data_IF_896258986574
#
_entry.id   IF_896258986574
#
_cell.length_a   1.000
_cell.length_b   1.000
_cell.length_c   1.000
_cell.angle_alpha   90.00
_cell.angle_beta   90.00
_cell.angle_gamma   90.00
#
_symmetry.space_group_name_H-M   'P 1'
#
loop_
_entity.id
_entity.type
_entity.pdbx_description
1 polymer ?
#
# COMPACT_ATOMS: atom_id res chain seq x y z
N UNK A 1 -17.23 -7.28 12.55
CA UNK A 1 -17.18 -7.10 11.04
C UNK A 1 -16.25 -7.35 10.58
N UNK A 2 -15.64 -7.85 9.44
CA UNK A 2 -14.01 -7.71 9.16
C UNK A 2 -13.99 -6.78 8.34
N UNK A 3 -12.84 -5.99 8.68
CA UNK A 3 -13.04 -4.97 7.62
C UNK A 3 -12.70 -5.23 6.24
N UNK A 4 -13.46 -4.94 5.44
CA UNK A 4 -13.37 -5.18 3.92
C UNK A 4 -12.67 -4.17 2.54
N UNK A 5 -11.72 -3.30 3.50
CA UNK A 5 -11.72 -2.17 2.86
C UNK A 5 -10.21 -2.02 2.16
N UNK A 6 -9.49 -2.79 2.42
CA UNK A 6 -8.02 -3.60 2.20
C UNK A 6 -8.68 -4.47 0.56
N UNK A 7 -9.35 -5.11 0.61
CA UNK A 7 -9.45 -6.32 -0.09
C UNK A 7 -10.48 -5.61 -1.61
N UNK A 8 -11.06 -4.62 -1.18
CA UNK A 8 -11.86 -3.83 -2.47
C UNK A 8 -10.54 -2.99 -2.83
N UNK A 9 -9.86 -2.35 -2.05
CA UNK A 9 -8.37 -1.55 -2.56
C UNK A 9 -7.33 -2.93 -3.78
N UNK A 10 -7.48 -3.69 -2.87
CA UNK A 10 -6.60 -4.80 -3.67
C UNK A 10 -7.09 -5.00 -4.79
N UNK A 11 -8.27 -5.43 -5.09
CA UNK A 11 -9.47 -5.61 -6.14
C UNK A 11 -9.16 -3.95 -7.33
N UNK A 12 -9.18 -3.38 -6.93
CA UNK A 12 -8.74 -2.30 -7.60
C UNK A 12 -7.28 -1.86 -8.25
N UNK A 13 -6.98 -2.33 -7.68
CA UNK A 13 -5.17 -2.18 -7.70
C UNK A 13 -4.77 -3.21 -8.87
N UNK A 14 -5.75 -4.59 -8.59
CA UNK A 14 -5.15 -5.29 -9.68
C UNK A 14 -5.82 -5.27 -10.84
N UNK A 15 -7.27 -4.55 -11.28
CA UNK A 15 -7.38 -4.12 -12.12
C UNK A 15 -6.60 -3.17 -13.43
N UNK A 16 -5.68 -2.60 -12.26
CA UNK A 16 -4.81 -0.99 -13.11
C UNK A 16 -3.11 -1.39 -13.01
N UNK A 17 -2.79 -2.00 -12.54
CA UNK A 17 -1.27 -2.92 -12.15
C UNK A 17 -1.13 -4.21 -12.60
N UNK A 18 -0.18 -4.47 -12.88
CA UNK A 18 0.59 -5.58 -13.37
C UNK A 18 1.32 -5.68 -11.83
N UNK A 19 1.11 -6.92 -11.18
CA UNK A 19 0.96 -7.40 -9.94
C UNK A 19 2.56 -8.46 -9.93
N UNK A 20 2.97 -8.54 -11.47
CA UNK A 20 4.31 -9.17 -11.52
C UNK A 20 5.48 -8.60 -11.44
N UNK A 21 5.11 -6.48 -11.28
CA UNK A 21 6.12 -5.98 -10.91
C UNK A 21 5.88 -5.66 -9.33
N UNK A 22 5.34 -6.48 -8.39
CA UNK A 22 5.20 -5.54 -7.05
C UNK A 22 4.77 -6.85 -6.32
N UNK A 23 5.31 -6.99 -5.45
CA UNK A 23 5.38 -7.97 -4.43
C UNK A 23 4.28 -7.51 -3.12
N UNK A 24 3.72 -8.32 -2.69
CA UNK A 24 3.14 -7.99 -1.57
C UNK A 24 3.78 -8.78 -0.50
N UNK A 25 4.22 -7.93 0.68
CA UNK A 25 4.91 -8.36 1.79
C UNK A 25 4.50 -8.36 3.28
N UNK A 26 3.39 -8.00 3.41
CA UNK A 26 2.79 -7.74 4.67
C UNK A 26 1.14 -7.88 4.39
N UNK A 27 0.35 -9.23 4.08
CA UNK A 27 -0.97 -9.10 4.19
C UNK A 27 -1.75 -9.86 5.44
N UNK A 28 -2.15 -9.48 6.16
CA UNK A 28 -2.61 -10.23 8.02
C UNK A 28 -4.13 -10.11 7.34
N UNK A 29 -4.39 -11.37 6.99
CA UNK A 29 -6.21 -12.05 6.39
C UNK A 29 -6.63 -12.30 8.13
N UNK A 30 -6.30 -11.28 9.27
CA UNK A 30 -7.41 -11.50 10.33
C UNK A 30 -8.60 -10.06 10.59
N UNK A 31 -6.98 -9.38 10.09
CA UNK A 31 -7.82 -7.81 10.50
C UNK A 31 -7.80 -6.89 8.99
N UNK A 32 -7.13 -7.22 7.74
CA UNK A 32 -7.45 -6.61 6.89
C UNK A 32 -8.00 -5.48 6.50
N UNK A 33 -7.02 -4.75 7.48
CA UNK A 33 -6.98 -3.32 7.82
C UNK A 33 -5.74 -2.64 7.01
N UNK A 34 -4.49 -3.22 6.79
CA UNK A 34 -3.04 -3.11 6.21
C UNK A 34 -2.67 -3.80 5.05
N UNK A 35 -1.95 -2.92 4.60
CA UNK A 35 -1.19 -4.41 3.35
C UNK A 35 0.26 -3.68 3.02
N UNK A 36 1.29 -4.27 2.65
CA UNK A 36 2.58 -3.78 2.51
C UNK A 36 3.19 -3.79 1.13
N UNK A 37 3.14 -3.54 0.44
CA UNK A 37 4.01 -3.61 -1.18
C UNK A 37 5.56 -3.25 -1.43
N UNK A 38 6.22 -3.94 -1.73
CA UNK A 38 7.78 -3.48 -2.34
C UNK A 38 7.83 -4.41 -3.86
N UNK A 39 8.72 -3.44 -4.30
CA UNK A 39 9.47 -4.33 -5.62
C UNK A 39 10.49 -5.42 -5.71
N UNK A 40 10.50 -5.58 -6.82
CA UNK A 40 11.08 -7.01 -7.08
C UNK A 40 12.92 -7.00 -6.16
N UNK A 41 13.22 -5.65 -6.27
CA UNK A 41 14.62 -4.92 -5.68
C UNK A 41 14.51 -4.93 -4.00
N UNK A 42 13.57 -5.23 -3.34
CA UNK A 42 13.01 -4.98 -1.60
C UNK A 42 13.69 -3.76 -1.53
N UNK A 43 14.14 -2.67 -1.80
CA UNK A 43 14.81 -1.70 -1.57
C UNK A 43 13.71 0.04 -1.03
N UNK A 44 12.30 -0.69 -1.34
CA UNK A 44 11.28 0.17 -0.97
C UNK A 44 10.15 -0.32 -0.73
N UNK A 45 9.62 -0.17 0.45
CA UNK A 45 8.37 -0.52 1.10
C UNK A 45 7.33 0.60 0.74
N UNK A 46 5.69 0.03 0.70
CA UNK A 46 4.59 0.89 0.70
C UNK A 46 3.68 0.36 1.70
N UNK A 47 3.75 0.52 3.02
CA UNK A 47 2.76 0.15 4.06
C UNK A 47 1.58 0.95 3.71
N UNK A 48 0.16 0.42 3.54
CA UNK A 48 -1.08 1.11 3.52
C UNK A 48 -1.91 0.58 4.65
N UNK A 49 -2.91 0.99 5.11
CA UNK A 49 -3.70 1.07 6.07
C UNK A 49 -4.87 1.45 5.86
N UNK A 50 -6.02 1.46 6.71
CA UNK A 50 -7.56 1.72 6.58
C UNK A 50 -8.05 1.69 8.00
N UNK A 51 -6.88 1.43 8.93
CA UNK A 51 -7.13 1.56 10.60
C UNK A 51 -7.16 2.95 10.87
N UNK A 52 -8.63 2.98 11.63
CA UNK A 52 -8.90 4.44 11.94
C UNK A 52 -9.37 5.16 10.97
N UNK A 53 -9.41 5.30 9.91
CA UNK A 53 -9.77 6.08 8.57
C UNK A 53 -11.00 6.42 8.43
N UNK A 54 -11.40 7.00 7.66
CA UNK A 54 -12.65 7.15 6.77
C UNK A 54 -12.52 5.86 5.72
N UNK A 55 -14.32 5.95 5.36
CA UNK A 55 -14.26 4.80 4.49
C UNK A 55 -13.35 5.47 2.63
N UNK A 56 -12.81 4.31 2.10
CA UNK A 56 -12.01 4.95 0.99
C UNK A 56 -10.92 6.14 1.25
N UNK A 57 -10.59 6.05 2.42
CA UNK A 57 -9.40 6.81 2.80
C UNK A 57 -8.28 5.80 3.65
N UNK A 58 -6.44 6.04 3.50
CA UNK A 58 -5.99 5.27 3.95
C UNK A 58 -4.84 6.32 4.53
N UNK A 59 -3.83 5.51 5.48
CA UNK A 59 -2.40 5.94 5.76
C UNK A 59 -1.72 5.28 4.66
N UNK A 60 -0.77 6.31 4.12
CA UNK A 60 0.21 5.30 3.33
C UNK A 60 1.88 6.39 4.07
N UNK A 61 2.54 5.00 4.18
CA UNK A 61 4.16 5.55 4.48
C UNK A 61 4.99 4.79 3.64
N UNK A 62 6.38 5.29 2.89
CA UNK A 62 6.85 4.64 1.93
C UNK A 62 8.16 5.04 2.62
N UNK A 63 8.47 3.62 2.94
CA UNK A 63 9.70 3.25 3.63
C UNK A 63 10.99 3.07 2.81
N UNK A 64 12.57 3.68 2.67
CA UNK A 64 13.17 3.51 2.09
C UNK A 64 14.22 2.23 2.62
N UNK A 65 14.65 1.13 2.37
CA UNK A 65 14.82 0.04 3.14
C UNK A 65 16.68 0.23 3.35
N UNK A 66 16.88 1.18 2.45
CA UNK A 66 18.86 1.58 2.83
C UNK A 66 18.71 2.63 4.20
N UNK A 67 17.90 2.70 4.71
CA UNK A 67 17.98 4.34 5.92
C UNK A 67 18.48 5.67 5.63
N UNK A 68 18.95 5.59 4.61
CA UNK A 68 19.73 7.00 4.37
C UNK A 68 18.53 8.06 3.89
N UNK A 69 17.06 7.46 3.57
CA UNK A 69 16.01 8.42 3.11
C UNK A 69 14.84 8.37 3.98
N UNK A 70 14.74 9.72 4.54
CA UNK A 70 13.43 9.71 5.51
C UNK A 70 12.06 9.09 4.91
N UNK A 71 11.14 8.14 5.60
CA UNK A 71 10.15 7.92 4.89
C UNK A 71 9.07 9.08 4.88
N UNK A 72 8.51 8.86 3.55
CA UNK A 72 6.89 9.62 3.32
C UNK A 72 5.70 8.94 4.02
N UNK A 73 4.79 9.88 4.44
CA UNK A 73 3.97 9.85 5.13
C UNK A 73 2.76 10.48 4.19
N UNK A 74 1.85 10.04 4.53
CA UNK A 74 0.55 10.28 3.30
C UNK A 74 -0.93 9.95 4.79
N UNK A 75 -1.12 11.01 5.49
CA UNK A 75 -2.26 10.50 6.37
C UNK A 75 -3.44 10.12 5.78
N UNK A 76 -3.80 10.79 4.74
CA UNK A 76 -5.23 10.37 3.65
C UNK A 76 -4.84 10.11 2.48
N UNK A 77 -5.08 8.98 1.66
CA UNK A 77 -4.59 8.75 0.14
C UNK A 77 -5.80 8.25 -0.36
N UNK A 78 -6.33 8.20 -1.60
CA UNK A 78 -7.51 7.48 -1.78
C UNK A 78 -6.74 6.51 -2.90
N UNK A 79 -7.99 5.37 -3.26
CA UNK A 79 -7.22 4.68 -3.74
C UNK A 79 -6.57 5.30 -5.29
N UNK A 80 -7.02 6.15 -6.08
CA UNK A 80 -6.20 6.74 -6.84
C UNK A 80 -4.71 7.46 -6.61
N UNK A 81 -5.13 7.95 -5.26
CA UNK A 81 -3.24 8.01 -5.14
C UNK A 81 -2.53 7.20 -5.08
N UNK A 82 -3.02 6.21 -4.15
CA UNK A 82 -2.50 4.61 -3.66
C UNK A 82 -1.84 4.34 -5.07
N UNK A 83 -2.37 4.48 -6.24
CA UNK A 83 -2.23 3.57 -7.34
C UNK A 83 -0.86 4.81 -7.82
N UNK A 84 -1.10 5.96 -7.70
CA UNK A 84 0.01 6.36 -8.70
C UNK A 84 1.30 6.42 -7.60
N UNK A 85 1.16 6.39 -6.21
CA UNK A 85 2.23 5.95 -5.47
C UNK A 85 3.03 4.78 -5.67
N UNK A 86 2.23 3.42 -5.54
CA UNK A 86 2.94 2.63 -6.48
C UNK A 86 3.46 2.64 -7.84
N UNK A 87 3.25 3.50 -8.84
CA UNK A 87 3.75 3.71 -10.10
C UNK A 87 5.01 4.15 -9.81
N UNK A 88 4.62 5.23 -8.81
CA UNK A 88 5.86 6.49 -8.79
C UNK A 88 6.95 5.69 -7.95
N UNK A 89 6.97 4.41 -7.52
CA UNK A 89 8.22 4.17 -5.76
C UNK A 89 8.18 2.84 -6.36
N UNK A 90 7.66 1.80 -7.04
CA UNK A 90 7.42 0.24 -7.16
C UNK A 90 8.16 -0.31 -8.51
N UNK A 91 7.15 0.71 -9.85
CA UNK A 91 7.84 0.38 -10.83
C UNK A 91 9.00 0.98 -11.40
#
# INVERSE_FOLDING_TARGET
>A
MKDITINILLSYLHLKLDFEKIQVVDFWEADLCAIGFTNNFKDKLIYISSFQKEQNQFYVEVEMVNGLEKNKIFESSTNKEIEKLLISFLY
#
